data_IF_533332349948
#
_entry.id   IF_533332349948
#
_cell.length_a   1.000
_cell.length_b   1.000
_cell.length_c   1.000
_cell.angle_alpha   90.00
_cell.angle_beta   90.00
_cell.angle_gamma   90.00
#
_symmetry.space_group_name_H-M   'P 1'
#
loop_
_entity.id
_entity.type
_entity.pdbx_description
1 polymer ?
#
# COMPACT_ATOMS: atom_id res chain seq x y z
N UNK A 1 -27.12 -16.59 61.14
CA UNK A 1 -26.47 -15.04 60.81
C UNK A 1 -26.02 -14.75 59.22
N UNK A 2 -26.59 -13.71 58.85
CA UNK A 2 -26.93 -13.23 57.57
C UNK A 2 -25.89 -12.18 56.95
N UNK A 3 -25.75 -12.37 55.28
CA UNK A 3 -25.09 -11.08 54.82
C UNK A 3 -23.85 -10.78 54.27
N UNK A 4 -22.95 -10.82 52.92
CA UNK A 4 -23.53 -10.27 51.61
C UNK A 4 -22.41 -11.03 51.13
N UNK A 5 -22.31 -11.57 49.67
CA UNK A 5 -23.44 -10.72 48.46
C UNK A 5 -22.30 -9.62 47.61
N UNK A 6 -21.23 -9.80 47.00
CA UNK A 6 -20.63 -9.14 46.27
C UNK A 6 -20.93 -9.36 44.97
N UNK A 7 -22.08 -9.03 44.52
CA UNK A 7 -22.89 -8.13 43.28
C UNK A 7 -21.77 -7.38 42.53
N UNK A 8 -21.29 -7.73 41.61
CA UNK A 8 -20.64 -6.93 40.85
C UNK A 8 -21.71 -6.18 39.68
N UNK A 9 -22.02 -5.23 39.60
CA UNK A 9 -23.25 -4.45 39.05
C UNK A 9 -22.62 -4.33 37.12
N UNK A 10 -23.62 -4.37 36.14
CA UNK A 10 -23.01 -3.65 34.86
C UNK A 10 -23.12 -2.84 34.67
N UNK A 11 -21.96 -2.12 34.39
CA UNK A 11 -21.91 -0.64 33.66
C UNK A 11 -23.27 -0.17 32.80
N UNK A 12 -24.24 0.35 32.76
CA UNK A 12 -25.13 1.28 32.28
C UNK A 12 -24.33 1.93 31.27
N UNK A 13 -25.16 2.33 30.42
CA UNK A 13 -24.74 2.16 28.78
C UNK A 13 -24.44 4.10 28.73
N UNK A 14 -23.37 4.61 27.86
CA UNK A 14 -23.34 6.16 27.73
C UNK A 14 -23.97 5.89 26.54
N UNK A 15 -25.13 6.92 25.88
CA UNK A 15 -25.50 7.13 24.76
C UNK A 15 -24.58 8.38 23.78
N UNK A 16 -24.78 8.36 22.59
CA UNK A 16 -24.60 9.21 21.74
C UNK A 16 -23.44 10.28 21.53
N UNK A 17 -22.29 9.42 20.57
CA UNK A 17 -21.86 10.65 19.73
C UNK A 17 -21.36 9.81 18.36
N UNK A 18 -21.81 9.61 16.92
CA UNK A 18 -21.23 9.72 15.98
C UNK A 18 -22.25 10.30 15.12
N UNK A 19 -22.00 10.56 13.99
CA UNK A 19 -20.04 11.09 13.56
C UNK A 19 -20.31 12.57 12.96
N UNK A 20 -19.22 13.40 12.99
CA UNK A 20 -18.75 14.32 11.88
C UNK A 20 -18.52 13.70 10.55
N UNK A 21 -18.92 14.15 10.16
CA UNK A 21 -18.34 13.61 8.83
C UNK A 21 -17.35 15.14 8.27
N UNK A 22 -16.15 14.20 8.15
CA UNK A 22 -15.04 14.91 7.34
C UNK A 22 -15.50 14.41 6.08
N UNK A 23 -15.68 15.90 5.18
CA UNK A 23 -15.73 16.62 3.95
C UNK A 23 -14.62 16.03 3.01
N UNK A 24 -15.16 15.17 2.07
CA UNK A 24 -13.62 15.02 0.85
C UNK A 24 -13.62 15.90 0.50
N UNK A 25 -12.46 16.58 0.83
CA UNK A 25 -11.55 17.36 0.00
C UNK A 25 -10.86 17.28 -1.51
N UNK A 26 -12.33 17.45 -2.16
CA UNK A 26 -12.59 16.96 -4.04
C UNK A 26 -10.70 18.03 -4.48
N UNK A 27 -10.13 16.86 -4.80
CA UNK A 27 -9.06 17.57 -5.58
C UNK A 27 -9.62 17.39 -6.88
N UNK A 28 -10.14 18.40 -7.21
CA UNK A 28 -9.91 18.94 -8.77
C UNK A 28 -9.26 18.12 -9.75
N UNK A 29 -9.98 17.77 -10.66
CA UNK A 29 -9.23 17.04 -11.90
C UNK A 29 -8.51 17.96 -12.76
N UNK A 30 -7.21 17.35 -12.44
CA UNK A 30 -6.46 18.58 -13.45
C UNK A 30 -6.37 17.79 -14.77
N UNK A 31 -7.21 18.45 -15.77
CA UNK A 31 -7.28 18.41 -16.93
C UNK A 31 -5.69 17.93 -17.41
N UNK A 32 -5.97 16.72 -18.24
CA UNK A 32 -4.49 16.33 -19.07
C UNK A 32 -4.92 16.99 -20.02
N UNK A 33 -3.84 17.63 -20.47
CA UNK A 33 -3.87 18.24 -21.81
C UNK A 33 -2.91 17.23 -22.67
N UNK A 34 -3.72 16.41 -23.24
CA UNK A 34 -3.39 15.65 -24.62
C UNK A 34 -2.30 16.62 -25.15
N UNK A 35 -1.04 15.53 -25.70
CA UNK A 35 -0.14 16.09 -26.30
C UNK A 35 -0.39 16.26 -27.92
N UNK A 36 0.02 16.84 -28.81
CA UNK A 36 -0.33 16.45 -30.55
C UNK A 36 -0.22 15.52 -30.78
N UNK A 37 -1.22 14.46 -31.34
CA UNK A 37 -1.21 13.35 -32.15
C UNK A 37 -0.23 14.23 -33.67
N UNK A 38 1.00 13.05 -34.05
CA UNK A 38 1.19 13.12 -35.56
C UNK A 38 0.56 12.84 -36.45
N UNK A 39 0.47 13.31 -37.50
CA UNK A 39 -0.58 12.49 -38.99
C UNK A 39 0.41 11.21 -39.49
N UNK A 40 -0.39 10.75 -40.14
CA UNK A 40 0.23 9.15 -40.49
C UNK A 40 1.06 9.58 -42.10
N UNK A 41 2.47 9.22 -41.73
CA UNK A 41 2.76 9.30 -43.21
C UNK A 41 1.74 8.12 -44.04
N UNK A 42 1.58 8.54 -45.26
CA UNK A 42 1.46 7.81 -46.68
C UNK A 42 2.28 7.37 -47.37
N UNK A 43 2.88 6.31 -47.31
CA UNK A 43 3.50 5.75 -48.78
C UNK A 43 4.01 4.39 -48.01
N UNK A 44 3.71 3.19 -49.02
CA UNK A 44 3.71 1.92 -48.85
C UNK A 44 5.12 1.30 -49.32
N UNK A 45 5.95 1.16 -48.30
CA UNK A 45 7.09 -0.02 -48.27
C UNK A 45 7.15 -1.08 -47.52
N UNK A 46 6.76 -2.27 -48.30
CA UNK A 46 7.69 -3.72 -47.81
C UNK A 46 8.79 -3.74 -46.51
N UNK A 47 8.70 -3.49 -45.45
CA UNK A 47 10.07 -3.76 -44.86
C UNK A 47 9.64 -4.41 -43.38
N UNK A 48 10.13 -5.67 -43.16
CA UNK A 48 10.02 -5.89 -41.78
C UNK A 48 9.56 -5.24 -40.15
N UNK A 49 8.44 -5.27 -40.07
CA UNK A 49 8.72 -4.71 -38.52
C UNK A 49 9.71 -5.52 -36.81
N UNK A 50 10.10 -5.17 -36.67
CA UNK A 50 10.97 -5.78 -35.40
C UNK A 50 10.33 -4.40 -34.54
N UNK A 51 9.28 -4.77 -33.82
CA UNK A 51 9.19 -3.86 -33.00
C UNK A 51 9.38 -4.34 -31.92
N UNK A 52 10.60 -3.04 -31.36
CA UNK A 52 11.10 -2.90 -29.92
C UNK A 52 10.24 -2.57 -29.18
N UNK A 53 9.78 -2.94 -28.42
CA UNK A 53 8.80 -2.62 -27.25
C UNK A 53 9.91 -2.23 -26.12
N UNK A 54 9.95 -1.06 -26.27
CA UNK A 54 10.65 -0.07 -25.13
C UNK A 54 9.69 -0.35 -24.18
N UNK A 55 9.76 -1.16 -22.52
CA UNK A 55 8.85 -1.49 -21.84
C UNK A 55 9.58 -0.06 -20.86
N UNK A 56 8.50 1.28 -20.54
CA UNK A 56 8.94 1.85 -19.54
C UNK A 56 8.93 1.28 -18.45
N UNK A 57 9.60 0.99 -17.69
CA UNK A 57 9.62 0.52 -16.82
C UNK A 57 9.08 1.73 -15.48
N UNK A 58 7.95 1.53 -15.17
CA UNK A 58 7.18 1.90 -14.34
C UNK A 58 7.87 2.08 -12.62
N UNK A 59 8.42 3.51 -12.35
CA UNK A 59 8.93 3.20 -10.84
C UNK A 59 7.98 3.00 -9.77
N UNK A 60 7.36 2.23 -9.93
CA UNK A 60 6.47 2.14 -8.69
C UNK A 60 6.05 1.56 -7.57
N UNK A 61 7.64 0.69 -7.45
CA UNK A 61 8.00 0.03 -6.33
C UNK A 61 6.82 0.11 -4.96
N UNK A 62 7.32 1.17 -4.43
CA UNK A 62 6.32 2.10 -3.73
C UNK A 62 5.95 3.00 -3.47
N UNK A 63 4.88 3.21 -4.69
CA UNK A 63 4.12 4.28 -4.93
C UNK A 63 2.69 4.42 -4.03
N UNK A 64 2.70 5.32 -3.12
CA UNK A 64 1.64 5.12 -2.29
C UNK A 64 2.13 3.97 -1.00
N UNK A 65 3.58 4.31 -0.65
CA UNK A 65 3.96 3.54 0.63
C UNK A 65 4.49 5.08 1.45
N UNK A 66 4.18 5.24 2.60
CA UNK A 66 4.49 6.61 2.93
C UNK A 66 6.24 6.68 3.16
N UNK A 67 7.22 8.05 2.77
CA UNK A 67 8.36 7.87 2.86
C UNK A 67 9.13 6.97 4.25
N UNK A 68 8.51 7.58 5.69
CA UNK A 68 9.24 7.09 6.49
C UNK A 68 9.08 5.42 6.42
N UNK A 69 8.18 4.42 5.92
CA UNK A 69 8.27 3.05 5.37
C UNK A 69 9.34 2.44 4.63
N UNK A 70 9.83 3.70 3.63
CA UNK A 70 10.37 2.84 2.60
C UNK A 70 11.44 2.33 2.52
N UNK A 71 12.55 3.00 3.70
CA UNK A 71 13.73 2.25 3.96
C UNK A 71 13.73 0.63 4.56
N UNK A 72 12.59 0.78 5.58
CA UNK A 72 11.88 -0.44 6.12
C UNK A 72 12.00 -2.12 5.07
N UNK A 73 11.11 -1.56 4.39
CA UNK A 73 10.90 -2.54 2.36
C UNK A 73 11.95 -2.58 2.15
N UNK A 74 13.06 -1.77 1.90
CA UNK A 74 14.37 -1.84 0.94
C UNK A 74 15.59 -2.48 1.76
N UNK A 75 15.47 -1.87 2.86
CA UNK A 75 16.84 -2.89 3.61
C UNK A 75 16.17 -4.38 4.24
N UNK A 76 15.41 -4.51 4.09
CA UNK A 76 14.59 -6.06 4.97
C UNK A 76 14.51 -6.96 3.59
N UNK A 77 14.64 -6.43 2.40
CA UNK A 77 14.44 -7.33 1.05
C UNK A 77 15.20 -8.25 1.16
N UNK A 78 16.54 -8.47 1.91
CA UNK A 78 16.88 -9.52 1.71
C UNK A 78 16.92 -10.79 2.37
N UNK A 79 15.73 -10.51 3.51
CA UNK A 79 15.49 -11.20 4.35
C UNK A 79 14.31 -12.26 3.86
N UNK A 80 13.61 -11.93 2.51
CA UNK A 80 12.88 -11.94 1.71
C UNK A 80 12.91 -13.78 1.26
N UNK A 81 14.08 -13.96 0.46
CA UNK A 81 14.27 -14.62 -0.45
C UNK A 81 13.54 -14.42 -1.87
N UNK A 82 12.96 -13.37 -1.81
CA UNK A 82 12.35 -13.00 -3.47
C UNK A 82 13.72 -12.65 -4.18
N UNK A 83 13.30 -13.18 -5.61
CA UNK A 83 14.31 -12.45 -6.58
C UNK A 83 14.13 -11.18 -6.78
N UNK A 84 12.86 -10.69 -6.61
CA UNK A 84 12.57 -9.37 -7.44
C UNK A 84 12.12 -8.51 -6.01
N UNK A 85 12.05 -7.05 -5.75
CA UNK A 85 11.11 -6.28 -4.85
C UNK A 85 9.59 -6.03 -5.11
N UNK A 86 9.63 -6.88 -6.54
CA UNK A 86 7.92 -6.28 -7.23
C UNK A 86 7.42 -7.48 -6.88
N UNK A 87 8.03 -8.67 -6.92
CA UNK A 87 7.23 -10.18 -6.99
C UNK A 87 6.53 -10.11 -5.06
N UNK A 88 5.09 -9.45 -5.10
CA UNK A 88 4.52 -9.42 -3.86
C UNK A 88 4.03 -10.53 -3.76
N UNK A 89 3.82 -11.39 -4.73
CA UNK A 89 2.98 -13.31 -4.42
C UNK A 89 4.19 -13.73 -3.76
N UNK A 90 5.57 -13.22 -3.68
CA UNK A 90 6.80 -13.88 -2.81
C UNK A 90 7.00 -12.91 -1.68
N UNK A 91 6.93 -11.87 -1.84
CA UNK A 91 6.59 -11.20 -0.25
C UNK A 91 6.11 -11.09 0.52
N UNK A 92 4.87 -11.28 0.20
CA UNK A 92 3.94 -11.02 0.86
C UNK A 92 3.18 -12.80 1.57
N UNK A 93 4.45 -13.79 1.41
CA UNK A 93 4.23 -15.07 1.79
C UNK A 93 5.19 -15.06 2.64
N UNK A 94 6.69 -14.39 2.50
CA UNK A 94 7.86 -14.39 3.52
C UNK A 94 7.65 -13.74 4.86
N UNK A 95 7.14 -14.43 5.94
CA UNK A 95 6.91 -14.32 6.92
C UNK A 95 8.18 -13.71 7.71
N UNK A 96 9.58 -14.30 7.67
CA UNK A 96 10.95 -13.13 7.83
C UNK A 96 10.96 -11.49 7.12
N UNK A 97 10.31 -11.52 5.96
CA UNK A 97 10.27 -10.31 5.32
C UNK A 97 8.83 -9.90 6.25
N UNK A 98 7.74 -9.70 6.38
CA UNK A 98 7.17 -9.43 7.05
C UNK A 98 7.06 -8.99 8.41
N UNK A 99 7.56 -9.91 9.01
CA UNK A 99 8.51 -9.61 10.38
C UNK A 99 9.40 -8.00 10.47
N UNK A 100 10.45 -8.10 9.62
CA UNK A 100 11.05 -7.77 9.57
C UNK A 100 10.89 -6.27 9.40
N UNK A 101 10.15 -5.90 8.36
CA UNK A 101 9.54 -5.15 7.96
C UNK A 101 8.79 -4.50 9.15
N UNK A 102 7.46 -5.25 9.06
CA UNK A 102 6.94 -4.61 11.01
C UNK A 102 7.44 -4.52 12.30
N UNK A 103 8.80 -4.88 12.68
CA UNK A 103 10.04 -4.64 13.44
C UNK A 103 10.08 -3.09 12.68
N UNK A 104 11.08 -2.51 11.76
CA UNK A 104 11.79 -1.91 11.53
C UNK A 104 10.68 -0.54 11.38
N UNK A 105 9.60 -0.88 11.10
CA UNK A 105 8.36 0.40 11.14
C UNK A 105 8.39 0.75 11.89
N UNK A 106 7.74 -0.01 13.21
CA UNK A 106 7.40 0.02 14.49
C UNK A 106 8.70 0.64 15.39
N UNK A 107 9.64 0.68 15.18
CA UNK A 107 11.13 1.06 15.82
C UNK A 107 11.59 2.62 14.99
N UNK A 108 11.21 2.60 13.98
CA UNK A 108 11.57 3.62 13.00
C UNK A 108 10.36 5.46 13.60
N UNK A 109 11.12 6.68 13.32
CA UNK A 109 10.19 7.31 13.78
C UNK A 109 9.04 7.84 12.70
N UNK A 110 8.32 6.40 12.96
CA UNK A 110 7.48 6.98 11.94
C UNK A 110 6.56 7.42 12.58
N UNK A 111 5.30 8.29 12.23
CA UNK A 111 4.21 8.50 13.06
C UNK A 111 2.70 7.57 12.96
N UNK A 112 2.36 7.87 14.26
CA UNK A 112 1.15 6.32 13.87
C UNK A 112 0.37 6.27 12.36
N UNK A 113 -0.06 7.10 12.13
CA UNK A 113 -0.62 7.88 10.93
C UNK A 113 -0.13 7.17 9.76
N UNK A 114 1.46 7.01 10.08
CA UNK A 114 1.87 7.06 8.90
C UNK A 114 2.58 4.70 8.69
N UNK A 115 2.40 4.08 10.05
CA UNK A 115 2.50 3.09 10.40
C UNK A 115 1.41 2.42 10.10
N UNK A 116 -0.34 3.00 10.39
CA UNK A 116 -1.03 2.54 9.70
C UNK A 116 -1.43 2.76 8.11
N UNK A 117 -1.14 3.68 7.28
CA UNK A 117 -0.63 3.74 6.19
C UNK A 117 -0.28 2.25 5.11
N UNK A 118 0.99 2.40 5.86
CA UNK A 118 2.32 1.68 5.70
C UNK A 118 1.76 0.00 5.51
N UNK A 119 0.81 -0.15 6.80
CA UNK A 119 0.38 -1.69 7.04
C UNK A 119 -0.94 -1.83 6.18
N UNK A 120 -1.86 -0.84 5.97
CA UNK A 120 -2.88 -1.12 4.89
C UNK A 120 -2.13 -0.92 3.58
N UNK A 121 -1.34 -0.13 2.89
CA UNK A 121 -1.01 -0.37 1.35
C UNK A 121 -0.27 -1.65 1.29
N UNK A 122 0.62 -2.33 2.83
CA UNK A 122 1.16 -3.99 2.33
C UNK A 122 -0.43 -4.73 2.34
N UNK A 123 -1.44 -4.88 3.08
CA UNK A 123 -2.48 -5.54 3.13
C UNK A 123 -3.44 -4.96 1.74
N UNK A 124 -3.30 -4.23 1.00
CA UNK A 124 -3.92 -3.88 -0.06
C UNK A 124 -2.92 -4.99 -1.27
N UNK A 125 -1.61 -4.56 -0.92
CA UNK A 125 -1.05 -4.98 -2.29
C UNK A 125 -1.10 -6.66 -2.10
N UNK A 126 -0.98 -7.11 -1.01
CA UNK A 126 -1.28 -8.43 -0.50
C UNK A 126 -2.20 -8.93 -0.73
N UNK A 127 -3.45 -8.65 -0.99
CA UNK A 127 -4.89 -9.25 -1.24
C UNK A 127 -5.21 -8.65 -2.92
N UNK A 128 -4.52 -8.01 -3.37
CA UNK A 128 -4.61 -7.77 -4.98
C UNK A 128 -3.85 -8.97 -5.39
N UNK A 129 -2.77 -9.65 -4.83
CA UNK A 129 -2.24 -10.82 -5.32
C UNK A 129 -2.69 -12.13 -4.66
N UNK A 130 -3.50 -12.02 -4.21
CA UNK A 130 -4.27 -13.11 -3.43
C UNK A 130 -3.37 -14.18 -2.40
N UNK A 131 -2.54 -13.13 -1.60
CA UNK A 131 -1.67 -13.10 -0.45
C UNK A 131 -2.04 -12.29 0.65
N UNK A 132 -2.95 -12.58 0.96
CA UNK A 132 -3.46 -11.54 2.88
C UNK A 132 -2.52 -11.65 3.39
N UNK A 133 -2.12 -10.49 4.07
CA UNK A 133 -1.09 -10.76 5.89
C UNK A 133 -1.88 -9.96 6.89
#
# INVERSE_FOLDING_TARGET
MTTAGNRWTPAKHHPSSRPTPLLPTETKPNTVSSPPTPPPPSMQFKAAAIALFAVAATTQELSGLPDCAKPCFDDNFPSSGCKEKKDYICLCRSEPYNEAVTNCVAKSNCKVGEILRARQWATDKCKAVGKPI
#
